data_IF_069355295232
#
_entry.id   IF_069355295232
#
_cell.length_a   1.000
_cell.length_b   1.000
_cell.length_c   1.000
_cell.angle_alpha   90.00
_cell.angle_beta   90.00
_cell.angle_gamma   90.00
#
_symmetry.space_group_name_H-M   'P 1'
#
loop_
_entity.id
_entity.type
_entity.pdbx_description
1 polymer ?
#
# COMPACT_ATOMS: atom_id res chain seq x y z
N UNK A 1 40.99 -31.34 -4.07
CA UNK A 1 40.59 -30.12 -5.12
C UNK A 1 39.21 -30.34 -5.49
N UNK A 2 38.41 -31.52 -5.45
CA UNK A 2 37.01 -32.51 -5.51
C UNK A 2 35.69 -31.37 -4.78
N UNK A 3 36.07 -30.70 -3.39
CA UNK A 3 34.87 -30.84 -2.49
C UNK A 3 34.67 -29.43 -2.29
N UNK A 4 35.47 -28.27 -2.92
CA UNK A 4 35.16 -26.96 -3.29
C UNK A 4 34.00 -26.48 -4.40
N UNK A 5 34.31 -27.28 -5.24
CA UNK A 5 33.07 -27.22 -6.13
C UNK A 5 31.49 -27.04 -5.73
N UNK A 6 31.44 -27.82 -5.03
CA UNK A 6 29.89 -28.31 -4.08
C UNK A 6 29.45 -27.21 -3.21
N UNK A 7 30.44 -26.74 -2.25
CA UNK A 7 30.42 -25.35 -1.42
C UNK A 7 30.23 -24.11 -2.33
N UNK A 8 30.75 -23.60 -3.16
CA UNK A 8 30.06 -22.66 -4.71
C UNK A 8 28.54 -22.87 -5.50
N UNK A 9 28.24 -24.15 -5.34
CA UNK A 9 26.69 -24.42 -5.76
C UNK A 9 25.85 -24.15 -4.30
N UNK A 10 26.18 -24.75 -3.36
CA UNK A 10 25.27 -24.25 -2.40
C UNK A 10 24.72 -22.70 -1.55
N UNK A 11 25.83 -21.51 -2.38
CA UNK A 11 25.65 -20.29 -2.20
C UNK A 11 25.21 -19.63 -3.38
N UNK A 12 24.71 -20.17 -4.27
CA UNK A 12 23.47 -19.88 -5.22
C UNK A 12 22.28 -19.92 -5.40
N UNK A 13 21.42 -20.31 -4.10
CA UNK A 13 20.52 -19.49 -4.14
C UNK A 13 20.23 -18.69 -3.37
N UNK A 14 20.84 -17.18 -4.06
CA UNK A 14 20.61 -16.07 -3.97
C UNK A 14 19.04 -15.82 -3.97
N UNK A 15 18.22 -15.85 -2.68
CA UNK A 15 17.41 -14.85 -2.06
C UNK A 15 16.46 -14.32 -3.51
N UNK A 16 15.53 -14.92 -4.40
CA UNK A 16 14.41 -14.68 -4.80
C UNK A 16 13.84 -14.16 -3.21
N UNK A 17 13.98 -12.85 -3.44
CA UNK A 17 13.19 -12.12 -2.07
C UNK A 17 11.96 -11.75 -3.21
N UNK A 18 10.57 -12.68 -2.56
CA UNK A 18 9.28 -12.38 -3.91
C UNK A 18 9.26 -11.08 -3.81
N UNK A 19 8.92 -10.26 -4.97
CA UNK A 19 8.76 -9.43 -5.40
C UNK A 19 7.57 -8.82 -4.85
N UNK A 20 7.81 -8.13 -4.07
CA UNK A 20 6.68 -7.19 -3.05
C UNK A 20 6.07 -6.72 -3.94
N UNK A 21 5.05 -6.69 -4.10
CA UNK A 21 3.58 -5.55 -4.06
C UNK A 21 4.15 -4.78 -2.93
N UNK A 22 3.86 -3.35 -3.03
CA UNK A 22 4.31 -2.19 -2.41
C UNK A 22 4.82 -2.85 -0.91
N UNK A 23 5.50 -3.14 -0.65
CA UNK A 23 6.43 -3.44 0.10
C UNK A 23 6.61 -3.50 1.33
N UNK A 24 6.18 -5.29 1.88
CA UNK A 24 6.07 -5.20 3.45
C UNK A 24 6.38 -3.97 4.33
N UNK A 25 7.31 -3.10 3.84
CA UNK A 25 7.90 -2.57 4.79
C UNK A 25 7.28 -0.86 4.78
N UNK A 26 6.73 -0.63 3.94
CA UNK A 26 6.10 0.58 3.10
C UNK A 26 4.43 0.17 3.69
N UNK A 27 3.39 -0.87 3.18
CA UNK A 27 2.29 -1.32 4.02
C UNK A 27 2.80 -1.41 5.55
N UNK A 28 3.80 -1.63 6.31
CA UNK A 28 4.45 -2.07 7.54
C UNK A 28 4.30 -0.48 8.38
N UNK A 29 5.21 0.38 7.40
CA UNK A 29 5.09 1.90 7.32
C UNK A 29 3.66 2.95 7.81
N UNK A 30 2.93 2.38 6.54
CA UNK A 30 1.41 3.22 6.85
C UNK A 30 0.95 2.81 8.27
N UNK A 31 1.03 1.31 7.94
CA UNK A 31 0.38 0.90 9.46
C UNK A 31 0.63 1.21 10.79
N UNK A 32 1.87 1.64 10.71
CA UNK A 32 2.49 1.84 12.14
C UNK A 32 2.15 3.04 12.64
N UNK A 33 2.44 4.08 11.46
CA UNK A 33 2.23 5.69 11.36
C UNK A 33 0.64 5.69 12.01
N UNK A 34 -0.09 4.99 11.25
CA UNK A 34 -1.26 4.86 11.51
C UNK A 34 -2.19 4.48 13.30
N UNK A 35 -1.29 3.49 13.07
CA UNK A 35 -1.36 2.76 14.88
C UNK A 35 -0.67 3.64 15.29
N UNK A 36 -0.13 5.25 15.88
CA UNK A 36 0.15 5.78 16.78
C UNK A 36 -0.39 7.16 16.65
N UNK A 37 -0.71 6.68 15.61
CA UNK A 37 -2.43 8.40 15.58
C UNK A 37 -3.78 7.87 15.83
N UNK A 38 -3.92 6.38 16.42
CA UNK A 38 -5.35 5.53 16.93
C UNK A 38 -5.82 6.42 18.21
N UNK A 39 -6.46 6.70 18.21
CA UNK A 39 -7.33 7.14 19.63
C UNK A 39 -7.49 5.59 20.32
N UNK A 40 -7.24 6.05 21.75
CA UNK A 40 -7.39 5.05 22.84
C UNK A 40 -8.73 3.85 23.19
N UNK A 41 -9.61 4.13 22.55
CA UNK A 41 -10.78 3.88 22.42
C UNK A 41 -10.85 2.73 21.37
N UNK A 42 -10.02 3.21 20.08
CA UNK A 42 -10.10 2.56 18.78
C UNK A 42 -8.96 1.60 18.85
N UNK A 43 -7.80 1.67 19.98
CA UNK A 43 -6.87 0.75 19.91
C UNK A 43 -7.05 -0.59 20.61
N UNK A 44 -7.61 0.14 22.23
CA UNK A 44 -8.90 -1.03 22.69
C UNK A 44 -9.92 -1.91 21.89
N UNK A 45 -10.30 -1.21 21.43
CA UNK A 45 -11.54 -1.88 20.39
C UNK A 45 -11.25 -3.20 19.13
N UNK A 46 -10.10 -2.52 18.52
CA UNK A 46 -9.21 -3.12 17.71
C UNK A 46 -8.47 -4.53 18.05
N UNK A 47 -8.25 -4.23 19.40
CA UNK A 47 -7.40 -5.51 20.10
C UNK A 47 -7.81 -6.62 20.70
N UNK A 48 -9.49 -6.64 20.33
CA UNK A 48 -10.70 -7.50 20.47
C UNK A 48 -10.33 -8.44 19.35
N UNK A 49 -10.09 -7.86 18.64
CA UNK A 49 -9.79 -8.56 17.43
C UNK A 49 -8.95 -9.54 16.55
N UNK A 50 -7.35 -8.63 16.88
CA UNK A 50 -6.39 -8.75 16.27
C UNK A 50 -5.35 -9.19 18.04
N UNK A 51 -4.64 -10.56 17.49
CA UNK A 51 -4.00 -10.87 18.08
C UNK A 51 -2.74 -10.20 18.08
N UNK A 52 -2.41 -9.37 17.21
CA UNK A 52 -1.28 -8.34 17.58
C UNK A 52 -1.28 -7.15 16.61
N UNK A 53 -0.95 -6.01 16.85
CA UNK A 53 -0.73 -4.56 16.04
C UNK A 53 -1.15 -4.67 14.78
N UNK A 54 -1.56 -4.19 14.58
CA UNK A 54 -2.09 -3.53 12.72
C UNK A 54 -1.14 -3.32 11.72
N UNK A 55 -0.05 -3.31 12.37
CA UNK A 55 1.39 -3.16 11.40
C UNK A 55 1.47 -4.77 11.02
N UNK A 56 1.14 -5.70 12.03
CA UNK A 56 1.64 -7.03 11.34
C UNK A 56 0.31 -7.60 10.23
N UNK A 57 -0.24 -7.73 10.56
CA UNK A 57 -1.49 -7.45 9.68
C UNK A 57 -1.37 -7.06 8.35
N UNK A 58 -0.52 -5.14 8.05
CA UNK A 58 -1.07 -4.68 7.01
C UNK A 58 -0.41 -5.67 5.72
N UNK A 59 0.80 -6.25 5.61
CA UNK A 59 0.95 -7.15 4.06
C UNK A 59 -0.13 -8.53 4.21
N UNK A 60 -1.00 -8.51 5.03
CA UNK A 60 -1.14 -10.12 5.19
C UNK A 60 -2.03 -10.05 3.36
N UNK A 61 -3.06 -9.37 3.02
CA UNK A 61 -3.58 -9.64 1.63
C UNK A 61 -2.70 -10.28 0.60
N UNK A 62 -1.67 -9.23 0.47
CA UNK A 62 -0.42 -9.94 -0.15
C UNK A 62 -0.11 -11.58 -0.09
N UNK A 63 0.15 -11.66 1.03
CA UNK A 63 0.67 -12.37 1.34
C UNK A 63 -0.20 -14.28 1.54
N UNK A 64 -1.33 -13.39 1.53
CA UNK A 64 -2.45 -14.71 1.53
C UNK A 64 -3.05 -14.27 0.20
N UNK A 65 -2.81 -13.83 -0.98
CA UNK A 65 -3.77 -13.27 -2.19
C UNK A 65 -4.04 -14.39 -2.96
N UNK A 66 -3.95 -15.77 -2.74
CA UNK A 66 -4.55 -16.70 -3.58
C UNK A 66 -5.78 -17.55 -2.63
N UNK A 67 -5.87 -17.31 -1.46
CA UNK A 67 -6.84 -17.67 -0.95
C UNK A 67 -8.18 -17.04 -0.88
N UNK A 68 -9.55 -18.18 -0.28
CA UNK A 68 -10.66 -17.58 -1.03
C UNK A 68 -11.24 -16.48 -0.61
N UNK A 69 -10.56 -15.73 0.93
CA UNK A 69 -11.02 -14.69 1.12
C UNK A 69 -10.40 -13.52 0.26
N UNK A 70 -8.87 -13.55 -0.20
CA UNK A 70 -8.40 -12.21 -1.05
C UNK A 70 -8.26 -12.20 -2.36
N UNK A 71 -8.23 -13.47 -3.07
CA UNK A 71 -8.14 -14.16 -4.12
C UNK A 71 -9.01 -12.70 -5.31
N UNK A 72 -10.47 -12.85 -4.88
CA UNK A 72 -11.49 -11.95 -6.22
C UNK A 72 -11.05 -10.62 -5.90
N UNK A 73 -10.44 -9.85 -4.88
CA UNK A 73 -9.87 -8.37 -4.55
C UNK A 73 -8.52 -8.00 -5.81
N UNK A 74 -8.48 -6.89 -6.02
CA UNK A 74 -7.75 -6.72 -7.18
C UNK A 74 -6.62 -5.87 -6.18
N UNK A 75 -5.16 -5.85 -6.17
CA UNK A 75 -4.55 -4.96 -5.11
C UNK A 75 -4.14 -3.88 -5.81
N UNK A 76 -5.12 -3.17 -7.01
CA UNK A 76 -4.71 -2.56 -7.83
C UNK A 76 -6.42 -1.75 -7.93
N UNK A 77 -6.17 -0.26 -8.26
CA UNK A 77 -7.61 0.41 -8.08
C UNK A 77 -7.33 0.46 -10.31
N UNK A 78 -8.52 0.49 -10.71
CA UNK A 78 -8.73 1.56 -11.59
C UNK A 78 -9.94 2.58 -11.84
N UNK A 79 -9.34 3.00 -12.88
CA UNK A 79 -9.89 4.68 -13.21
C UNK A 79 -10.34 4.60 -14.74
N UNK A 80 -11.43 5.25 -14.56
CA UNK A 80 -11.84 5.98 -16.00
C UNK A 80 -11.15 7.01 -16.48
N UNK A 81 -11.47 7.52 -17.74
CA UNK A 81 -10.37 8.83 -18.50
C UNK A 81 -11.06 9.95 -17.64
N UNK A 82 -11.79 10.19 -16.82
CA UNK A 82 -11.83 11.42 -15.77
C UNK A 82 -11.64 11.16 -14.43
N UNK A 83 -10.58 9.85 -14.45
CA UNK A 83 -9.49 9.45 -12.72
C UNK A 83 -10.94 9.29 -11.91
N UNK A 84 -11.80 8.93 -12.52
CA UNK A 84 -13.05 8.44 -11.22
C UNK A 84 -12.85 6.88 -11.29
N UNK A 85 -13.45 6.67 -10.17
CA UNK A 85 -13.21 5.08 -9.74
C UNK A 85 -14.30 4.03 -10.59
N UNK A 86 -13.25 2.94 -11.44
CA UNK A 86 -14.51 1.98 -11.79
C UNK A 86 -14.83 0.84 -10.87
N UNK A 87 -15.96 0.96 -10.86
CA UNK A 87 -17.00 0.22 -9.97
C UNK A 87 -17.14 -1.32 -10.18
N UNK A 88 -17.21 -1.41 -11.57
CA UNK A 88 -17.20 -3.10 -11.62
C UNK A 88 -16.08 -3.38 -12.62
N UNK A 89 -15.41 -4.31 -12.50
CA UNK A 89 -14.60 -4.93 -13.28
C UNK A 89 -15.31 -6.13 -13.72
N UNK A 90 -13.90 -7.20 -14.72
CA UNK A 90 -14.39 -7.97 -15.56
C UNK A 90 -14.36 -9.10 -14.52
N UNK A 91 -15.85 -10.22 -14.53
CA UNK A 91 -16.79 -10.86 -13.69
C UNK A 91 -15.89 -12.08 -12.84
N UNK A 92 -16.02 -11.86 -11.44
CA UNK A 92 -15.10 -12.96 -10.06
C UNK A 92 -13.92 -12.18 -9.38
N UNK A 93 -14.14 -10.37 -10.45
CA UNK A 93 -12.64 -9.40 -9.34
C UNK A 93 -13.75 -8.11 -9.00
N UNK A 94 -13.07 -7.66 -7.95
CA UNK A 94 -13.23 -6.22 -7.35
C UNK A 94 -12.22 -5.75 -7.14
N UNK A 95 -12.66 -4.30 -7.33
CA UNK A 95 -11.66 -3.04 -7.33
C UNK A 95 -11.14 -2.61 -6.10
N UNK A 96 -10.43 -2.55 -5.73
CA UNK A 96 -9.92 -2.83 -3.73
C UNK A 96 -10.77 -1.50 -3.47
N UNK A 97 -10.44 -0.48 -3.90
CA UNK A 97 -11.53 0.73 -3.56
C UNK A 97 -12.99 0.64 -3.05
N UNK A 98 -13.40 -0.55 -4.38
CA UNK A 98 -14.81 -1.00 -3.69
C UNK A 98 -15.01 -1.91 -2.76
N UNK A 99 -14.16 -2.39 -2.18
CA UNK A 99 -13.84 -3.38 -1.40
C UNK A 99 -13.81 -3.09 -0.46
N UNK A 100 -12.70 -2.38 0.09
CA UNK A 100 -12.67 -1.21 0.97
C UNK A 100 -13.81 -0.60 1.65
N UNK A 101 -14.62 0.19 0.39
CA UNK A 101 -15.86 0.91 1.31
C UNK A 101 -16.44 -0.45 1.56
N UNK A 102 -17.04 -1.49 0.68
CA UNK A 102 -17.74 -2.37 1.12
C UNK A 102 -17.45 -3.19 2.55
N UNK A 103 -16.29 -2.79 2.83
CA UNK A 103 -15.29 -3.28 4.38
C UNK A 103 -15.72 -2.06 5.58
N UNK A 104 -15.73 -0.94 5.04
CA UNK A 104 -15.93 0.67 5.89
C UNK A 104 -17.35 0.36 5.92
N UNK A 105 -18.18 -0.13 5.40
CA UNK A 105 -19.36 -0.25 5.38
C UNK A 105 -20.17 -1.51 6.32
N UNK A 106 -19.64 -2.64 6.35
CA UNK A 106 -19.63 -3.79 7.09
C UNK A 106 -19.20 -3.48 8.00
N UNK A 107 -18.05 -2.97 8.65
CA UNK A 107 -18.20 -2.57 9.83
C UNK A 107 -18.26 -1.76 10.85
N UNK A 108 -19.28 -0.61 10.33
CA UNK A 108 -19.97 0.42 11.16
C UNK A 108 -20.83 -0.78 12.04
N UNK A 109 -21.26 -1.98 12.05
CA UNK A 109 -21.95 -2.75 12.42
C UNK A 109 -21.33 -3.92 13.23
N UNK A 110 -20.08 -3.58 13.51
CA UNK A 110 -19.29 -4.94 13.61
C UNK A 110 -19.13 -5.37 15.14
N UNK A 111 -20.65 -5.01 15.78
CA UNK A 111 -20.56 -5.26 17.49
C UNK A 111 -21.52 -6.10 17.02
N UNK A 112 -22.22 -6.90 15.82
CA UNK A 112 -23.28 -7.39 15.66
C UNK A 112 -22.71 -8.65 14.56
N UNK A 113 -21.24 -8.60 14.27
CA UNK A 113 -20.66 -9.43 13.24
C UNK A 113 -19.77 -10.08 13.98
N UNK A 114 -19.40 -11.72 13.87
CA UNK A 114 -18.11 -12.77 14.06
C UNK A 114 -17.03 -11.96 14.22
N UNK A 115 -16.71 -12.53 15.33
CA UNK A 115 -14.72 -11.96 14.95
C UNK A 115 -13.88 -12.35 14.42
N UNK A 116 -14.19 -13.42 13.36
CA UNK A 116 -13.79 -13.94 12.12
C UNK A 116 -14.20 -12.96 10.89
N UNK A 117 -15.56 -12.30 10.95
CA UNK A 117 -15.71 -11.35 9.91
C UNK A 117 -15.26 -9.98 9.92
N UNK A 118 -14.97 -9.29 11.75
CA UNK A 118 -14.60 -8.27 11.69
C UNK A 118 -13.26 -8.45 11.53
N UNK A 119 -12.16 -9.55 11.94
CA UNK A 119 -10.78 -9.60 11.95
C UNK A 119 -10.52 -9.24 10.07
N UNK A 120 -11.42 -10.10 9.37
CA UNK A 120 -11.26 -10.09 8.03
C UNK A 120 -11.36 -8.84 7.60
N UNK A 121 -12.75 -8.22 7.80
CA UNK A 121 -12.65 -6.51 7.42
C UNK A 121 -11.95 -5.79 7.35
N UNK A 122 -11.39 -5.85 8.68
CA UNK A 122 -10.39 -5.02 9.56
C UNK A 122 -8.90 -5.10 8.50
N UNK A 123 -8.54 -6.24 8.06
CA UNK A 123 -7.38 -6.67 7.23
C UNK A 123 -7.79 -5.84 5.61
N UNK A 124 -8.74 -6.09 5.11
CA UNK A 124 -9.10 -5.11 4.02
C UNK A 124 -8.94 -3.59 4.21
N UNK A 125 -9.62 -3.09 5.33
CA UNK A 125 -9.07 -1.81 5.61
C UNK A 125 -7.86 -1.28 5.63
N UNK A 126 -6.92 -2.18 6.67
CA UNK A 126 -6.03 -1.87 6.49
C UNK A 126 -4.59 -1.62 5.52
N UNK A 127 -4.66 -3.19 5.00
CA UNK A 127 -4.04 -3.11 3.72
C UNK A 127 -4.04 -2.17 2.36
N UNK A 128 -5.66 -2.01 1.83
CA UNK A 128 -6.13 -1.78 1.09
C UNK A 128 -6.34 0.16 1.04
N UNK A 129 -6.09 0.75 2.01
CA UNK A 129 -5.77 2.21 2.23
C UNK A 129 -4.57 2.27 2.00
N UNK A 130 -3.64 1.32 2.34
CA UNK A 130 -2.02 2.01 1.56
C UNK A 130 -1.99 1.44 -0.33
N UNK A 131 -2.65 0.47 -0.32
CA UNK A 131 -2.65 0.43 -1.90
C UNK A 131 -3.29 0.97 -2.73
N UNK A 132 -4.25 1.51 -2.48
CA UNK A 132 -5.13 2.70 -3.33
C UNK A 132 -4.57 3.94 -3.24
N UNK A 133 -3.06 4.32 -2.46
CA UNK A 133 -2.56 5.39 -2.13
C UNK A 133 -1.45 5.21 -2.96
N UNK A 134 -0.67 4.21 -3.28
CA UNK A 134 0.32 3.50 -4.43
C UNK A 134 0.46 4.31 -5.54
N UNK A 135 1.29 4.83 -5.81
CA UNK A 135 1.69 5.65 -7.34
C UNK A 135 0.98 4.59 -8.61
N UNK A 136 1.71 3.63 -8.18
CA UNK A 136 1.72 2.60 -9.57
C UNK A 136 0.22 1.80 -9.13
N UNK A 137 0.04 1.41 -8.20
CA UNK A 137 -1.70 0.75 -7.69
C UNK A 137 -2.59 1.15 -8.37
N UNK A 138 -2.59 2.45 -8.97
CA UNK A 138 -3.68 3.05 -9.71
C UNK A 138 -3.78 2.66 -11.17
N UNK A 139 -4.54 2.09 -11.88
CA UNK A 139 -4.71 2.02 -13.41
C UNK A 139 -5.64 2.67 -14.26
N UNK A 140 -4.52 3.22 -15.16
CA UNK A 140 -5.45 4.67 -15.94
C UNK A 140 -6.18 3.77 -17.36
N UNK A 141 -7.08 3.82 -17.79
CA UNK A 141 -7.34 3.42 -19.54
C UNK A 141 -6.30 3.95 -20.16
N UNK A 142 -6.15 3.08 -21.15
CA UNK A 142 -5.06 3.09 -22.57
C UNK A 142 -2.90 3.52 -21.40
N UNK A 143 -3.38 3.50 -20.49
CA UNK A 143 -1.90 3.95 -20.07
C UNK A 143 -0.77 2.46 -19.95
N UNK A 144 0.26 2.05 -20.76
CA UNK A 144 1.06 1.10 -20.66
C UNK A 144 2.29 1.47 -19.97
N UNK A 145 2.14 0.36 -18.99
CA UNK A 145 3.91 -0.14 -18.56
C UNK A 145 4.70 -0.69 -18.55
N UNK A 146 5.80 -0.17 -18.34
CA UNK A 146 7.13 -1.73 -18.90
C UNK A 146 8.20 -1.51 -17.66
N UNK A 147 9.20 -2.45 -18.27
CA UNK A 147 10.47 -2.78 -17.44
C UNK A 147 11.25 -1.67 -17.66
N UNK A 148 11.91 -0.83 -17.10
CA UNK A 148 12.88 -0.11 -16.88
C UNK A 148 14.38 -0.48 -15.76
N UNK A 149 15.27 0.16 -16.23
CA UNK A 149 16.52 -0.07 -15.36
C UNK A 149 16.26 1.29 -14.06
N UNK A 150 16.74 0.89 -12.73
CA UNK A 150 16.90 1.67 -12.70
C UNK A 150 18.26 1.63 -11.13
N UNK A 151 19.51 2.39 -11.41
CA UNK A 151 20.36 1.91 -10.85
C UNK A 151 21.30 0.70 -11.01
N UNK A 152 21.05 0.65 -12.69
CA UNK A 152 21.51 -0.53 -12.95
C UNK A 152 20.74 -1.91 -12.53
N UNK A 153 19.69 -1.89 -11.98
CA UNK A 153 18.78 -2.85 -11.67
C UNK A 153 17.85 -2.98 -12.57
N UNK A 154 17.30 -3.82 -13.54
CA UNK A 154 16.08 -3.79 -14.42
C UNK A 154 14.87 -4.37 -13.58
N UNK A 155 13.86 -3.37 -13.53
CA UNK A 155 12.80 -3.77 -12.17
C UNK A 155 11.55 -3.33 -13.21
N UNK A 156 10.31 -4.09 -12.44
CA UNK A 156 9.29 -3.76 -12.81
C UNK A 156 8.53 -2.31 -12.94
N UNK A 157 7.21 -1.75 -13.94
CA UNK A 157 6.89 -0.65 -13.19
C UNK A 157 6.62 -0.38 -11.73
N UNK A 158 5.97 -0.97 -11.54
CA UNK A 158 4.99 -1.37 -10.22
C UNK A 158 6.15 -1.29 -9.02
N UNK A 159 7.43 -2.51 -9.13
CA UNK A 159 8.85 -2.45 -8.55
C UNK A 159 9.41 -1.11 -8.18
N UNK A 160 9.45 -0.02 -9.24
CA UNK A 160 9.60 0.96 -9.26
C UNK A 160 9.31 1.71 -8.17
N UNK A 161 7.87 1.95 -8.27
CA UNK A 161 7.25 3.21 -7.45
C UNK A 161 6.78 2.28 -6.15
N UNK A 162 6.94 1.13 -6.06
CA UNK A 162 6.78 -0.16 -4.78
C UNK A 162 7.67 -0.06 -3.78
N UNK A 163 8.64 -0.20 -4.00
CA UNK A 163 10.09 0.28 -3.25
C UNK A 163 11.00 0.97 -4.13
N UNK A 164 11.50 0.54 -4.86
CA UNK A 164 12.78 1.37 -5.71
C UNK A 164 12.93 2.74 -5.41
N UNK A 165 12.03 3.88 -5.96
CA UNK A 165 12.25 5.21 -5.56
C UNK A 165 12.35 5.46 -3.83
N UNK A 166 11.54 4.81 -3.52
CA UNK A 166 11.30 4.98 -1.52
C UNK A 166 12.74 4.54 -0.90
N UNK A 167 13.41 2.94 -1.84
CA UNK A 167 14.69 3.27 -1.26
C UNK A 167 15.98 3.47 -1.63
N UNK A 168 15.83 4.09 -2.74
CA UNK A 168 17.13 4.77 -3.38
C UNK A 168 17.41 5.77 -2.74
N UNK A 169 15.88 6.18 -1.98
CA UNK A 169 15.87 7.71 -1.46
C UNK A 169 16.37 7.67 0.09
N UNK A 170 15.97 6.65 0.49
CA UNK A 170 16.20 6.76 2.19
C UNK A 170 16.75 5.78 2.80
N UNK A 171 16.11 4.40 2.28
CA UNK A 171 16.85 2.58 2.84
C UNK A 171 15.81 2.46 3.77
N UNK A 172 14.87 3.55 4.64
CA UNK A 172 14.75 3.25 5.80
C UNK A 172 13.98 2.32 6.36
N UNK A 173 13.30 1.67 7.84
CA UNK A 173 12.61 0.75 8.23
C UNK A 173 11.50 1.04 8.34
N UNK A 174 10.71 0.52 8.75
CA UNK A 174 9.06 1.01 8.72
C UNK A 174 8.77 1.97 9.69
N UNK A 175 9.91 1.62 10.90
CA UNK A 175 10.22 2.48 11.84
C UNK A 175 10.52 4.15 11.84
N UNK A 176 11.19 3.63 10.98
CA UNK A 176 11.98 5.56 11.19
C UNK A 176 11.40 6.35 10.24
N UNK A 177 10.33 5.66 9.20
CA UNK A 177 9.45 6.45 8.20
C UNK A 177 8.70 7.08 9.56
N UNK A 178 8.31 5.84 10.56
CA UNK A 178 7.32 7.00 11.44
C UNK A 178 7.93 7.60 12.51
N UNK A 179 9.01 7.82 12.84
CA UNK A 179 10.25 8.72 13.63
C UNK A 179 10.49 10.13 12.70
N UNK A 180 10.61 10.59 11.46
CA UNK A 180 10.58 11.11 10.54
C UNK A 180 9.54 11.90 9.98
N UNK A 181 8.63 11.13 9.23
CA UNK A 181 7.15 11.89 8.49
C UNK A 181 6.36 12.05 9.31
N UNK A 182 5.96 11.07 10.36
CA UNK A 182 4.65 11.88 11.70
C UNK A 182 5.09 12.95 12.42
N UNK A 183 5.07 13.85 11.67
CA UNK A 183 5.73 15.80 12.36
C UNK A 183 4.35 16.40 12.32
N UNK A 184 3.25 16.26 11.42
CA UNK A 184 2.33 17.23 11.13
C UNK A 184 1.42 17.30 12.30
N UNK A 185 0.83 18.50 12.68
CA UNK A 185 -0.13 19.29 13.92
C UNK A 185 -1.45 18.06 13.44
N UNK A 186 -2.27 18.25 14.78
CA UNK A 186 -3.34 17.42 14.38
C UNK A 186 -4.20 18.07 13.36
N UNK A 187 -4.32 19.31 13.27
CA UNK A 187 -5.39 20.25 11.94
C UNK A 187 -4.77 19.41 11.00
N UNK A 188 -3.20 19.93 10.53
CA UNK A 188 -3.00 19.41 9.44
C UNK A 188 -3.02 17.29 9.47
N UNK A 189 -2.99 16.63 9.88
CA UNK A 189 -3.60 15.27 9.72
C UNK A 189 -5.07 15.03 9.76
N UNK A 190 -6.04 16.00 10.40
CA UNK A 190 -7.18 16.05 10.35
C UNK A 190 -7.54 16.36 8.36
N UNK A 191 -6.83 17.51 7.93
CA UNK A 191 -7.13 17.99 6.82
C UNK A 191 -6.68 16.89 5.27
N UNK A 192 -5.78 16.30 5.51
CA UNK A 192 -5.46 14.87 4.89
C UNK A 192 -6.20 13.86 4.90
N UNK A 193 -6.91 13.77 6.16
CA UNK A 193 -7.53 12.47 6.05
C UNK A 193 -9.26 13.10 5.86
N UNK A 194 -9.42 14.12 5.25
CA UNK A 194 -10.59 14.50 5.06
C UNK A 194 -10.89 14.16 3.85
N UNK A 195 -12.28 13.40 3.68
CA UNK A 195 -12.74 13.00 2.24
C UNK A 195 -13.23 11.55 2.50
N UNK A 196 -13.59 10.86 1.34
CA UNK A 196 -13.91 9.41 1.50
C UNK A 196 -12.76 8.39 0.63
N UNK A 197 -13.57 7.04 0.59
CA UNK A 197 -12.52 5.94 -0.07
C UNK A 197 -12.54 7.14 -1.55
N UNK A 198 -13.24 7.11 -2.12
CA UNK A 198 -13.25 7.67 -3.77
C UNK A 198 -12.92 8.77 -4.26
N UNK A 199 -13.05 9.67 -2.96
CA UNK A 199 -12.53 11.29 -3.49
C UNK A 199 -10.61 10.88 -2.94
N UNK A 200 -10.34 10.24 -2.39
CA UNK A 200 -8.93 9.64 -1.97
C UNK A 200 -8.48 9.05 -3.34
N UNK A 201 -9.23 8.49 -3.43
CA UNK A 201 -9.08 7.71 -4.90
C UNK A 201 -8.65 8.54 -6.07
N UNK A 202 -10.04 9.52 -6.50
CA UNK A 202 -9.93 10.27 -7.30
C UNK A 202 -8.26 11.46 -7.11
N UNK A 203 -7.78 11.93 -5.57
CA UNK A 203 -6.61 12.51 -5.61
C UNK A 203 -5.95 11.64 -5.82
N UNK A 204 -5.47 10.82 -5.34
CA UNK A 204 -4.28 9.91 -5.81
C UNK A 204 -4.45 9.70 -7.24
N UNK A 205 -5.21 9.38 -7.90
CA UNK A 205 -5.31 9.40 -9.96
C UNK A 205 -4.93 10.17 -10.24
N UNK A 206 -5.09 11.45 -9.76
CA UNK A 206 -5.39 12.85 -10.35
C UNK A 206 -3.53 13.29 -9.99
N UNK A 207 -2.56 13.07 -8.61
CA UNK A 207 -1.34 13.57 -8.57
C UNK A 207 -0.78 12.25 -8.88
N UNK A 208 -0.45 11.19 -9.70
CA UNK A 208 -0.02 10.15 -9.59
C UNK A 208 0.08 9.74 -11.02
N UNK A 209 -0.73 9.89 -12.17
CA UNK A 209 -0.83 10.19 -12.92
C UNK A 209 0.13 10.52 -13.76
N UNK A 210 1.68 11.33 -13.37
CA UNK A 210 2.44 11.70 -14.25
C UNK A 210 3.91 11.10 -14.13
N UNK A 211 3.52 9.98 -13.42
CA UNK A 211 4.34 8.47 -13.06
C UNK A 211 4.77 7.97 -14.34
N UNK A 212 3.52 7.69 -15.43
CA UNK A 212 3.86 7.48 -16.85
C UNK A 212 4.27 8.02 -17.51
N UNK A 213 4.57 9.24 -17.68
CA UNK A 213 5.36 10.28 -18.24
C UNK A 213 6.72 9.84 -17.67
N UNK A 214 7.17 9.85 -16.64
CA UNK A 214 8.38 9.94 -15.71
C UNK A 214 8.54 8.39 -16.00
N UNK A 215 8.02 7.10 -15.91
CA UNK A 215 8.61 6.14 -15.84
C UNK A 215 8.15 5.47 -17.72
N UNK A 216 9.22 5.41 -18.47
CA UNK A 216 9.35 4.86 -19.69
C UNK A 216 10.17 3.77 -19.68
N UNK A 217 9.31 2.88 -20.39
CA UNK A 217 9.99 1.25 -21.16
C UNK A 217 10.54 1.30 -21.55
N UNK A 218 12.16 0.32 -21.28
CA UNK A 218 13.66 0.06 -21.70
C UNK A 218 14.29 1.67 -21.45
N UNK A 219 13.76 2.13 -20.93
CA UNK A 219 15.05 3.51 -20.48
C UNK A 219 16.08 2.86 -19.05
N UNK A 220 16.43 3.51 -18.36
CA UNK A 220 17.71 3.50 -17.69
C UNK A 220 17.63 5.16 -16.89
N UNK A 221 17.77 4.76 -15.61
CA UNK A 221 17.38 6.26 -14.66
C UNK A 221 18.22 5.51 -13.25
N UNK A 222 18.79 6.78 -12.55
CA UNK A 222 19.95 6.77 -12.06
C UNK A 222 19.31 7.56 -10.49
N UNK A 223 20.42 7.63 -9.80
CA UNK A 223 19.91 8.58 -8.47
C UNK A 223 19.41 9.60 -8.60
N UNK A 224 19.70 10.68 -9.74
CA UNK A 224 19.33 11.92 -9.67
C UNK A 224 17.97 11.82 -10.15
N UNK A 225 17.30 10.61 -10.55
CA UNK A 225 15.76 9.83 -10.82
C UNK A 225 15.28 10.49 -9.47
N UNK A 226 15.84 9.39 -8.49
CA UNK A 226 15.01 9.30 -7.45
C UNK A 226 15.21 10.49 -6.82
N UNK A 227 16.06 11.39 -6.68
CA UNK A 227 16.07 12.47 -5.96
C UNK A 227 14.58 13.34 -6.55
N UNK A 228 14.61 13.10 -7.62
CA UNK A 228 13.93 14.05 -8.41
C UNK A 228 11.89 13.56 -8.06
N UNK A 229 11.93 12.19 -7.91
CA UNK A 229 10.58 11.66 -7.80
C UNK A 229 10.17 10.94 -6.39
N UNK A 230 10.78 11.13 -5.60
CA UNK A 230 10.65 10.46 -4.17
C UNK A 230 9.62 11.32 -3.49
N UNK A 231 9.23 12.46 -3.71
CA UNK A 231 8.47 13.35 -2.59
C UNK A 231 6.84 12.64 -3.73
N UNK A 232 6.81 12.07 -4.40
CA UNK A 232 5.81 11.95 -4.70
C UNK A 232 4.83 10.60 -3.92
N UNK A 233 5.54 9.74 -4.34
CA UNK A 233 5.28 8.21 -3.28
C UNK A 233 4.97 8.60 -1.56
N UNK A 234 6.48 9.41 -1.07
CA UNK A 234 6.52 10.10 0.25
C UNK A 234 4.67 10.43 0.95
N UNK A 235 4.85 11.65 -0.06
CA UNK A 235 3.68 12.42 0.24
C UNK A 235 2.54 11.69 0.26
N UNK A 236 1.84 10.41 -0.51
CA UNK A 236 1.05 9.45 -1.02
C UNK A 236 1.09 8.30 0.43
N UNK A 237 2.06 7.91 1.04
CA UNK A 237 2.17 7.02 1.63
C UNK A 237 1.84 7.79 3.68
N UNK A 238 2.28 8.97 3.31
CA UNK A 238 1.60 10.15 4.98
C UNK A 238 0.16 10.62 5.09
N UNK A 239 -0.64 10.57 3.62
CA UNK A 239 -1.99 10.52 3.38
C UNK A 239 -2.38 9.22 3.96
N UNK A 240 -2.24 8.22 3.42
CA UNK A 240 -2.50 6.74 3.32
C UNK A 240 -2.58 6.61 4.91
N UNK A 241 -1.26 6.92 5.75
CA UNK A 241 -1.54 7.05 7.30
C UNK A 241 -2.19 7.56 7.72
N UNK A 242 -3.28 8.62 7.92
CA UNK A 242 -3.42 9.37 8.50
C UNK A 242 -5.33 9.42 7.71
N UNK A 243 -5.23 8.81 6.59
CA UNK A 243 -6.69 8.66 6.31
C UNK A 243 -6.85 7.15 6.72
N UNK A 244 -5.89 6.37 6.80
CA UNK A 244 -6.24 4.65 7.84
C UNK A 244 -6.63 5.02 9.10
N UNK A 245 -5.86 5.97 10.08
CA UNK A 245 -6.00 6.49 11.38
C UNK A 245 -7.84 6.65 11.54
N UNK A 246 -7.45 7.70 10.49
CA UNK A 246 -9.55 8.25 10.90
C UNK A 246 -10.28 7.14 10.46
N UNK A 247 -10.03 6.55 9.58
CA UNK A 247 -10.95 5.08 9.20
C UNK A 247 -11.02 4.76 10.68
N UNK A 248 -9.77 4.01 10.72
CA UNK A 248 -9.83 3.40 11.99
C UNK A 248 -10.32 3.78 13.62
N UNK A 249 -10.46 5.33 13.38
CA UNK A 249 -11.02 5.62 14.25
C UNK A 249 -12.69 5.98 14.85
N UNK A 250 -12.91 6.37 13.35
CA UNK A 250 -14.51 6.13 12.98
C UNK A 250 -14.93 5.09 13.39
N UNK A 251 -14.43 4.32 13.01
CA UNK A 251 -15.34 2.76 13.45
C UNK A 251 -15.13 1.89 14.43
N UNK A 252 -13.55 2.37 15.21
CA UNK A 252 -13.51 1.43 16.46
C UNK A 252 -13.51 3.04 17.62
N UNK A 253 -13.59 4.33 17.43
CA UNK A 253 -13.32 4.66 18.25
C UNK A 253 -14.74 5.16 19.57
#
# INVERSE_FOLDING_TARGET
MKNLKLFLLGLMLCAALPSQAWDRTRHDAIAYIAECNLTPRAKRNIARYLDHSIVYYASWMDKYRDTPEFRNVEHVSYVDAGMQLVDTLRKGKTNCVVELMRAVDRLKDYRNMSDSLVRLNLMYVIHIVGDMHCPSHVKYAGCKSGRADLNGRKMSYHAMWDWGVLDGAHGWSYSEYQQLLDTFSKREKAAMAKGTPREWLHETAVACRVIYDWQRADETYDKQFVLDTYLLPESQLIKASYRLAAVLNELFG
#
